data_IF_589237563670
#
_entry.id   IF_589237563670
#
_cell.length_a   1.000
_cell.length_b   1.000
_cell.length_c   1.000
_cell.angle_alpha   90.00
_cell.angle_beta   90.00
_cell.angle_gamma   90.00
#
_symmetry.space_group_name_H-M   'P 1'
#
loop_
_entity.id
_entity.type
_entity.pdbx_description
1 polymer ?
#
# COMPACT_ATOMS: atom_id res chain seq x y z
N UNK A 1 16.91 5.78 -10.43
CA UNK A 1 16.37 6.48 -9.67
C UNK A 1 16.67 6.13 -8.15
N UNK A 2 17.79 7.04 -7.42
CA UNK A 2 17.72 6.70 -5.96
C UNK A 2 16.46 6.96 -5.13
N UNK A 3 15.82 5.84 -4.31
CA UNK A 3 14.53 6.28 -3.73
C UNK A 3 15.23 6.33 -2.27
N UNK A 4 13.89 6.17 -1.42
CA UNK A 4 14.03 6.88 -0.33
C UNK A 4 13.73 5.77 0.84
N UNK A 5 14.13 4.45 1.66
CA UNK A 5 13.76 3.22 2.16
C UNK A 5 13.48 3.77 3.45
N UNK A 6 12.62 3.09 4.27
CA UNK A 6 11.53 3.04 5.07
C UNK A 6 12.93 2.69 6.28
N UNK A 7 12.71 4.27 7.14
CA UNK A 7 13.71 4.28 8.66
C UNK A 7 12.45 3.71 9.47
N UNK A 8 13.04 2.02 10.02
CA UNK A 8 11.84 1.26 10.55
C UNK A 8 12.72 0.82 12.21
N UNK A 9 12.19 1.47 13.68
CA UNK A 9 12.81 0.80 14.33
C UNK A 9 13.71 -0.49 14.69
N UNK A 10 14.37 -1.05 15.57
CA UNK A 10 14.58 -2.61 15.77
C UNK A 10 13.74 -2.92 16.99
N UNK A 11 13.24 -2.43 17.61
CA UNK A 11 12.47 -2.79 18.80
C UNK A 11 10.80 -2.17 18.44
N UNK A 12 10.41 -3.02 17.93
CA UNK A 12 8.89 -2.75 17.39
C UNK A 12 7.77 -3.44 18.55
N UNK A 13 6.74 -2.66 18.87
CA UNK A 13 5.64 -3.31 19.45
C UNK A 13 4.76 -4.57 18.68
N UNK A 14 4.98 -5.75 19.16
CA UNK A 14 4.18 -6.63 18.33
C UNK A 14 2.27 -6.52 19.08
N UNK A 15 1.52 -5.94 17.47
CA UNK A 15 0.33 -6.17 17.62
C UNK A 15 -0.31 -7.37 16.56
N UNK A 16 -0.79 -8.00 17.38
CA UNK A 16 -1.38 -9.14 17.17
C UNK A 16 -3.07 -9.86 17.02
N UNK A 17 -3.58 -8.80 17.61
CA UNK A 17 -5.28 -8.69 17.70
C UNK A 17 -5.63 -7.58 17.65
N UNK A 18 -6.16 -6.88 16.67
CA UNK A 18 -6.92 -5.53 16.50
C UNK A 18 -8.29 -5.27 17.20
N UNK A 19 -9.08 -6.51 18.22
CA UNK A 19 -10.16 -6.81 18.81
C UNK A 19 -10.12 -5.68 20.20
N UNK A 20 -8.56 -5.23 20.62
CA UNK A 20 -8.60 -4.50 21.62
C UNK A 20 -8.45 -3.23 21.24
N UNK A 21 -8.72 -2.75 20.08
CA UNK A 21 -8.69 -1.24 19.77
C UNK A 21 -10.11 -0.97 18.90
N UNK A 22 -10.26 -0.18 19.17
CA UNK A 22 -11.67 0.54 18.63
C UNK A 22 -12.03 1.44 17.23
N UNK A 23 -12.90 1.69 16.80
CA UNK A 23 -13.17 2.42 15.68
C UNK A 23 -12.50 4.13 16.05
N UNK A 24 -12.01 4.60 17.03
CA UNK A 24 -11.90 6.11 17.48
C UNK A 24 -10.18 5.80 17.19
N UNK A 25 -9.66 4.33 17.31
CA UNK A 25 -7.86 4.43 17.21
C UNK A 25 -7.93 4.55 15.63
N UNK A 26 -6.97 6.20 15.58
CA UNK A 26 -6.55 6.77 14.43
C UNK A 26 -5.25 6.34 14.01
N UNK A 27 -4.06 6.18 14.95
CA UNK A 27 -3.01 5.65 14.58
C UNK A 27 -2.23 4.63 15.52
N UNK A 28 -0.95 3.66 14.37
CA UNK A 28 -0.07 3.50 15.28
C UNK A 28 1.26 3.42 14.52
N UNK A 29 2.25 3.65 15.68
CA UNK A 29 3.35 3.85 15.33
C UNK A 29 4.63 3.10 16.17
N UNK A 30 5.60 2.58 15.35
CA UNK A 30 6.44 1.79 15.68
C UNK A 30 6.07 0.49 16.42
N UNK A 31 4.92 -0.05 15.44
CA UNK A 31 4.77 -1.85 15.67
C UNK A 31 5.08 -2.64 14.40
N UNK A 32 4.71 -3.87 15.07
CA UNK A 32 4.96 -5.06 14.05
C UNK A 32 3.34 -5.73 14.21
N UNK A 33 2.70 -5.66 12.77
CA UNK A 33 1.41 -6.38 12.74
C UNK A 33 2.23 -7.72 11.97
N UNK A 34 2.31 -9.31 12.61
CA UNK A 34 2.60 -9.93 12.35
C UNK A 34 1.15 -11.06 12.28
N UNK A 35 0.71 -11.47 11.06
CA UNK A 35 -0.63 -12.33 11.24
C UNK A 35 -1.85 -11.94 11.03
N UNK A 36 -2.01 -10.23 11.43
CA UNK A 36 -3.09 -9.55 11.75
C UNK A 36 -4.17 -9.60 11.00
N UNK A 37 -5.24 -9.83 10.72
CA UNK A 37 -6.17 -9.25 10.07
C UNK A 37 -6.86 -7.93 10.45
N UNK A 38 -6.99 -6.94 9.35
CA UNK A 38 -7.46 -6.17 9.33
C UNK A 38 -9.23 -6.16 8.87
N UNK A 39 -9.81 -7.40 8.64
CA UNK A 39 -10.98 -7.44 8.50
C UNK A 39 -11.71 -7.04 9.45
N UNK A 40 -13.08 -6.11 9.37
CA UNK A 40 -13.54 -5.66 10.13
C UNK A 40 -13.60 -4.64 10.76
N UNK A 41 -12.25 -4.35 10.96
CA UNK A 41 -11.33 -2.56 11.41
C UNK A 41 -11.70 -1.82 10.52
N UNK A 42 -12.67 -0.93 11.17
CA UNK A 42 -13.13 0.72 10.61
C UNK A 42 -12.76 1.72 10.91
N UNK A 43 -11.33 2.23 11.51
CA UNK A 43 -11.36 3.48 12.17
C UNK A 43 -10.90 4.51 10.96
N UNK A 44 -11.16 5.79 11.52
CA UNK A 44 -11.62 7.07 10.32
C UNK A 44 -9.70 7.50 10.61
N UNK A 45 -9.73 7.97 9.29
CA UNK A 45 -8.38 8.16 8.93
C UNK A 45 -7.31 7.48 9.48
N UNK A 46 -7.17 6.36 9.62
CA UNK A 46 -6.19 5.67 10.23
C UNK A 46 -4.61 6.02 9.41
N UNK A 47 -3.28 6.07 10.30
CA UNK A 47 -1.86 6.46 10.21
C UNK A 47 -1.53 5.54 10.75
N UNK A 48 -0.28 5.05 10.20
CA UNK A 48 0.23 4.34 10.39
C UNK A 48 1.88 4.49 10.18
N UNK A 49 2.93 4.66 11.65
CA UNK A 49 4.12 5.20 10.99
C UNK A 49 5.19 4.43 11.60
N UNK A 50 6.98 3.95 10.76
CA UNK A 50 7.80 3.49 11.61
C UNK A 50 7.17 2.23 11.66
N UNK A 51 6.68 1.54 10.75
CA UNK A 51 5.88 -0.26 10.95
C UNK A 51 6.28 -1.04 10.13
N UNK A 52 5.72 -2.06 10.31
CA UNK A 52 5.58 -3.61 9.51
C UNK A 52 4.89 -4.14 9.59
N UNK A 53 3.97 -4.56 8.33
CA UNK A 53 3.01 -5.46 8.42
C UNK A 53 3.78 -6.87 7.50
N UNK A 54 3.45 -8.24 8.30
CA UNK A 54 4.13 -9.72 8.02
C UNK A 54 2.74 -10.01 8.28
N UNK A 55 2.37 -10.52 6.64
CA UNK A 55 1.72 -11.88 6.45
C UNK A 55 -0.17 -10.87 6.83
N UNK A 56 -0.04 -9.86 6.86
CA UNK A 56 -1.13 -9.41 7.14
C UNK A 56 -2.60 -9.24 6.00
N UNK A 57 -4.03 -8.61 6.81
CA UNK A 57 -5.02 -10.02 5.56
C UNK A 57 -5.64 -7.98 5.95
N UNK A 58 -5.35 -7.45 4.80
CA UNK A 58 -6.14 -6.23 4.11
C UNK A 58 -7.42 -6.59 3.09
N UNK A 59 -7.81 -7.87 2.72
CA UNK A 59 -8.76 -8.32 1.86
C UNK A 59 -10.43 -7.53 2.36
N UNK A 60 -10.72 -7.06 1.30
CA UNK A 60 -11.95 -6.15 1.07
C UNK A 60 -12.68 -5.01 2.59
N UNK A 61 -10.92 -4.97 2.83
CA UNK A 61 -11.26 -3.50 3.53
C UNK A 61 -11.34 -2.28 3.29
N UNK A 62 -12.11 -1.20 3.93
CA UNK A 62 -12.32 -0.06 3.50
C UNK A 62 -11.97 0.95 4.42
N UNK A 63 -10.57 1.18 3.85
CA UNK A 63 -9.79 2.28 4.41
C UNK A 63 -8.88 3.47 3.76
N UNK A 64 -10.10 4.30 3.32
CA UNK A 64 -10.07 5.32 2.59
C UNK A 64 -9.18 6.55 3.56
N UNK A 65 -8.06 6.86 3.34
CA UNK A 65 -7.32 7.74 3.29
C UNK A 65 -6.39 7.23 4.42
N UNK A 66 -5.75 6.48 4.19
CA UNK A 66 -5.31 5.71 4.99
C UNK A 66 -3.69 6.03 4.74
N UNK A 67 -3.23 6.52 5.55
CA UNK A 67 -1.77 7.56 5.56
C UNK A 67 -0.45 6.32 6.21
N UNK A 68 0.52 6.06 5.49
CA UNK A 68 1.57 5.19 5.77
C UNK A 68 3.02 6.15 5.46
N UNK A 69 3.70 5.95 6.66
CA UNK A 69 5.07 6.79 6.68
C UNK A 69 6.03 5.85 7.02
N UNK A 70 6.97 5.30 6.36
CA UNK A 70 8.17 4.34 6.59
C UNK A 70 8.04 3.15 7.31
N UNK A 71 6.69 3.01 5.91
CA UNK A 71 6.26 1.36 6.69
C UNK A 71 7.04 0.24 5.56
N UNK A 72 6.79 -0.93 5.62
CA UNK A 72 7.21 -1.80 5.33
C UNK A 72 6.08 -3.31 5.43
N UNK A 73 5.58 -3.64 3.78
CA UNK A 73 4.48 -4.55 4.30
C UNK A 73 5.28 -5.71 3.53
N UNK A 74 5.16 -6.66 4.19
CA UNK A 74 5.57 -7.96 3.36
C UNK A 74 4.90 -9.30 2.97
N UNK A 75 4.82 -10.07 2.16
CA UNK A 75 3.92 -11.14 2.01
C UNK A 75 1.93 -10.74 2.56
N UNK A 76 1.95 -9.51 2.34
CA UNK A 76 0.37 -9.24 2.95
C UNK A 76 -0.46 -9.68 1.86
N UNK A 77 -2.10 -9.73 2.38
CA UNK A 77 -3.21 -9.88 1.28
C UNK A 77 -3.90 -8.36 1.45
N UNK A 78 -4.00 -7.92 -0.47
CA UNK A 78 -4.72 -6.48 -0.21
C UNK A 78 -5.59 -6.69 -1.19
N UNK A 79 -6.37 -8.27 -1.10
CA UNK A 79 -7.38 -8.47 -1.91
C UNK A 79 -8.75 -7.67 -2.37
N UNK A 80 -8.41 -6.87 -3.56
CA UNK A 80 -9.85 -5.67 -3.50
C UNK A 80 -9.88 -5.21 -2.35
N UNK A 81 -8.55 -4.48 -1.62
CA UNK A 81 -8.60 -3.28 -0.05
C UNK A 81 -9.17 -2.04 -0.70
N UNK A 82 -10.13 -0.89 -0.17
CA UNK A 82 -10.07 0.29 -0.69
C UNK A 82 -8.70 0.97 0.00
N UNK A 83 -8.05 1.88 -0.52
CA UNK A 83 -7.34 2.48 -0.05
C UNK A 83 -7.28 3.95 -1.02
N UNK A 84 -8.94 3.86 -1.45
CA UNK A 84 -8.88 5.42 -1.98
C UNK A 84 -8.39 6.53 -1.10
N UNK A 85 -8.16 8.14 -1.83
CA UNK A 85 -7.51 9.09 -1.27
C UNK A 85 -6.18 8.49 -0.14
N UNK A 86 -5.85 7.53 -0.31
CA UNK A 86 -4.01 7.21 0.47
C UNK A 86 -3.12 8.37 0.40
N UNK A 87 -2.41 8.34 1.60
CA UNK A 87 -0.92 8.98 1.22
C UNK A 87 -0.02 8.07 1.69
N UNK A 88 0.66 7.77 1.03
CA UNK A 88 1.82 6.74 1.58
C UNK A 88 3.04 7.36 0.85
N UNK A 89 4.19 7.37 2.18
CA UNK A 89 5.84 7.87 1.88
C UNK A 89 6.71 7.12 2.12
N UNK A 90 7.36 6.99 1.57
CA UNK A 90 8.54 6.26 1.86
C UNK A 90 8.02 4.60 2.89
N UNK A 91 7.54 4.16 1.47
CA UNK A 91 6.85 2.66 2.03
C UNK A 91 7.06 1.42 0.81
N UNK A 92 7.13 0.11 1.07
CA UNK A 92 7.77 -1.27 0.76
C UNK A 92 6.31 -1.41 0.89
N UNK A 93 6.03 -2.22 -0.48
CA UNK A 93 5.06 -3.38 -0.65
C UNK A 93 6.16 -4.56 -0.84
N UNK A 94 6.20 -5.51 -0.63
CA UNK A 94 6.85 -6.56 -0.55
C UNK A 94 5.99 -7.98 -0.90
N UNK A 95 6.17 -8.46 -2.16
CA UNK A 95 5.76 -9.93 -2.18
C UNK A 95 4.32 -10.40 -1.96
N UNK A 96 3.28 -8.68 -2.29
CA UNK A 96 2.23 -8.96 -1.94
C UNK A 96 1.08 -9.44 -2.97
N UNK A 97 -0.01 -9.64 -2.49
CA UNK A 97 -1.19 -9.97 -3.27
C UNK A 97 -1.78 -8.16 -3.09
N UNK A 98 -2.08 -8.09 -4.56
CA UNK A 98 -3.03 -6.38 -4.37
C UNK A 98 -3.50 -6.45 -5.78
N UNK A 99 -4.17 -8.15 -6.12
CA UNK A 99 -4.94 -7.96 -6.92
C UNK A 99 -6.41 -7.09 -7.02
N UNK A 100 -6.76 -5.89 -7.39
CA UNK A 100 -8.11 -5.24 -8.08
C UNK A 100 -8.02 -4.00 -6.76
N UNK A 101 -6.66 -4.08 -5.96
CA UNK A 101 -6.36 -2.87 -4.65
C UNK A 101 -7.15 -1.28 -5.27
N UNK A 102 -7.69 -0.89 -4.75
CA UNK A 102 -8.06 0.38 -4.87
C UNK A 102 -7.19 1.48 -4.43
N UNK A 103 -6.35 2.23 -5.22
CA UNK A 103 -6.04 3.65 -4.72
C UNK A 103 -6.16 4.98 -5.69
N UNK A 104 -7.24 4.54 -5.92
CA UNK A 104 -7.86 6.28 -6.52
C UNK A 104 -7.79 7.27 -6.01
N UNK A 105 -6.97 8.44 -6.53
CA UNK A 105 -6.86 9.91 -6.47
C UNK A 105 -5.84 9.82 -4.79
N UNK A 106 -5.06 8.45 -4.58
CA UNK A 106 -3.81 8.68 -3.46
C UNK A 106 -2.94 9.24 -4.03
N UNK A 107 -2.42 9.57 -2.98
CA UNK A 107 -0.93 10.01 -3.01
C UNK A 107 0.32 9.33 -2.94
N UNK A 108 0.88 8.77 -3.67
CA UNK A 108 2.19 7.64 -3.19
C UNK A 108 3.39 8.40 -3.71
N UNK A 109 4.52 8.91 -3.21
CA UNK A 109 5.63 9.66 -2.65
C UNK A 109 7.06 8.66 -2.06
N UNK A 110 8.36 8.03 -2.77
CA UNK A 110 8.82 7.19 -2.80
C UNK A 110 8.41 5.94 -2.49
N UNK A 111 7.34 5.21 -2.86
CA UNK A 111 6.74 4.10 -2.79
C UNK A 111 7.48 2.80 -3.54
N UNK A 112 7.56 2.12 -3.48
CA UNK A 112 8.06 0.47 -3.71
C UNK A 112 7.22 -0.55 -3.86
N UNK A 113 6.73 -1.34 -4.62
CA UNK A 113 6.14 -2.55 -4.85
C UNK A 113 6.82 -3.42 -6.06
N UNK A 114 7.30 -4.27 -4.95
CA UNK A 114 8.31 -5.42 -5.24
C UNK A 114 7.79 -6.94 -5.41
N UNK A 115 7.74 -7.60 -6.26
CA UNK A 115 7.38 -8.89 -6.54
C UNK A 115 5.96 -9.01 -5.76
N UNK A 116 5.08 -7.83 -6.33
CA UNK A 116 3.68 -7.61 -5.95
C UNK A 116 3.08 -8.48 -7.18
N UNK A 117 1.69 -9.03 -6.49
CA UNK A 117 0.41 -8.95 -8.04
C UNK A 117 -0.01 -8.02 -7.58
N UNK A 118 -0.36 -6.84 -8.99
CA UNK A 118 -1.16 -5.90 -8.75
C UNK A 118 -1.95 -5.97 -10.32
N UNK A 119 -2.76 -6.78 -10.69
CA UNK A 119 -3.83 -6.70 -11.96
C UNK A 119 -4.86 -6.45 -11.27
N UNK A 120 -5.03 -5.74 -12.26
CA UNK A 120 -6.75 -4.61 -12.24
C UNK A 120 -6.80 -3.89 -11.19
N UNK A 121 -5.18 -3.23 -10.52
CA UNK A 121 -5.40 -2.45 -9.39
C UNK A 121 -5.45 -0.79 -10.30
N UNK A 122 -6.60 -0.20 -9.43
CA UNK A 122 -6.87 1.25 -10.11
C UNK A 122 -6.35 2.24 -9.38
N UNK A 123 -5.37 3.00 -10.40
CA UNK A 123 -4.89 4.54 -9.78
C UNK A 123 -5.32 5.41 -10.10
N UNK A 124 -6.68 5.59 -10.68
CA UNK A 124 -7.14 6.83 -11.53
C UNK A 124 -7.03 7.93 -10.75
N UNK A 125 -7.01 9.03 -11.00
CA UNK A 125 -6.59 10.27 -10.36
C UNK A 125 -5.36 10.33 -9.46
N UNK A 126 -4.93 9.30 -9.06
CA UNK A 126 -3.65 9.23 -7.96
C UNK A 126 -2.49 10.13 -8.72
N UNK A 127 -1.69 10.25 -7.50
CA UNK A 127 -0.10 11.13 -8.11
C UNK A 127 0.84 10.22 -7.32
N UNK A 128 1.50 9.79 -8.41
CA UNK A 128 2.66 9.12 -8.04
C UNK A 128 4.05 9.93 -8.52
N UNK A 129 4.63 10.15 -7.45
CA UNK A 129 6.39 10.35 -7.77
C UNK A 129 7.20 9.52 -7.02
N UNK A 130 7.91 9.48 -7.91
CA UNK A 130 9.54 8.80 -7.10
C UNK A 130 8.62 7.06 -6.89
N UNK A 131 7.86 6.30 -7.66
CA UNK A 131 7.38 5.02 -7.72
C UNK A 131 7.92 4.09 -8.67
N UNK A 132 8.29 3.21 -7.53
CA UNK A 132 8.82 2.04 -8.74
C UNK A 132 8.02 0.75 -8.23
N UNK A 133 7.66 -0.08 -9.81
CA UNK A 133 7.15 -1.04 -9.61
C UNK A 133 8.24 -2.44 -10.43
N UNK A 134 8.99 -3.31 -9.56
CA UNK A 134 9.80 -4.12 -9.20
C UNK A 134 9.54 -5.77 -9.45
N UNK A 135 9.55 -6.35 -10.45
CA UNK A 135 9.43 -7.92 -10.47
C UNK A 135 7.72 -7.51 -10.76
N UNK A 136 7.27 -7.21 -10.61
CA UNK A 136 5.61 -7.20 -10.57
C UNK A 136 4.67 -7.65 -11.58
N UNK A 137 3.21 -8.48 -11.53
CA UNK A 137 2.33 -8.37 -12.47
C UNK A 137 1.49 -7.64 -12.42
N UNK A 138 1.36 -6.73 -13.51
CA UNK A 138 1.00 -5.59 -13.35
C UNK A 138 -0.37 -5.42 -14.85
N UNK A 139 -0.88 -6.33 -15.13
CA UNK A 139 -1.67 -6.24 -16.22
C UNK A 139 -3.45 -5.60 -15.63
N UNK A 140 -3.59 -4.84 -16.87
CA UNK A 140 -4.95 -4.26 -16.53
C UNK A 140 -5.11 -3.58 -15.72
N UNK A 141 -4.10 -2.57 -14.95
CA UNK A 141 -3.64 -1.56 -14.20
C UNK A 141 -4.63 -0.14 -14.90
N UNK A 142 -5.19 0.54 -13.81
CA UNK A 142 -6.00 1.68 -14.60
C UNK A 142 -5.15 3.15 -13.90
N UNK A 143 -4.87 3.93 -14.88
CA UNK A 143 -3.74 4.94 -14.78
C UNK A 143 -4.82 6.08 -15.15
N UNK A 144 -5.93 5.99 -15.62
CA UNK A 144 -6.85 7.12 -16.24
C UNK A 144 -6.91 8.31 -15.03
N UNK A 145 -6.06 9.59 -15.92
CA UNK A 145 -6.14 10.64 -15.07
C UNK A 145 -5.19 10.85 -13.94
N UNK A 146 -3.75 9.87 -13.89
CA UNK A 146 -3.03 9.98 -12.28
C UNK A 146 -2.08 11.03 -13.30
N UNK A 147 -1.14 11.61 -12.59
CA UNK A 147 -0.40 12.12 -12.21
C UNK A 147 0.81 11.22 -12.25
N UNK A 148 2.24 11.57 -13.00
CA UNK A 148 3.15 10.18 -13.11
C UNK A 148 4.20 11.32 -12.89
N UNK A 149 5.16 11.17 -12.03
CA UNK A 149 6.32 11.62 -12.10
C UNK A 149 7.34 10.65 -11.63
N UNK A 150 8.22 10.74 -12.61
CA UNK A 150 9.57 9.51 -12.04
C UNK A 150 8.98 8.20 -11.07
N UNK A 151 8.43 7.41 -12.44
CA UNK A 151 7.60 6.46 -11.81
C UNK A 151 8.36 4.89 -13.34
N UNK A 152 8.60 4.23 -12.79
CA UNK A 152 9.17 2.76 -13.51
C UNK A 152 8.71 1.63 -13.17
N UNK A 153 8.88 0.86 -13.99
CA UNK A 153 8.46 -0.62 -14.37
C UNK A 153 9.60 -1.30 -14.64
N UNK A 154 10.44 -2.25 -13.90
CA UNK A 154 11.38 -2.73 -14.11
C UNK A 154 10.97 -4.37 -13.64
N UNK A 155 11.27 -5.03 -14.93
CA UNK A 155 11.18 -6.59 -14.80
C UNK A 155 9.67 -7.10 -14.63
N UNK A 156 8.85 -6.47 -14.83
CA UNK A 156 7.15 -6.41 -14.34
C UNK A 156 6.82 -7.25 -15.91
N UNK A 157 5.86 -8.33 -15.91
CA UNK A 157 4.69 -8.49 -16.99
C UNK A 157 4.00 -7.32 -16.83
N UNK A 158 3.71 -6.34 -18.12
CA UNK A 158 2.74 -5.29 -18.61
C UNK A 158 1.65 -5.95 -19.87
N UNK A 159 1.01 -6.12 -19.31
CA UNK A 159 -0.11 -5.97 -20.37
C UNK A 159 -1.47 -5.21 -19.87
N UNK A 160 -2.38 -4.56 -20.75
CA UNK A 160 -4.00 -3.91 -20.80
C UNK A 160 -3.44 -2.70 -19.97
N UNK A 161 -2.39 -1.75 -20.29
CA UNK A 161 -2.42 -0.49 -19.08
C UNK A 161 -3.28 0.61 -19.25
N UNK A 162 -4.30 1.23 -18.57
CA UNK A 162 -4.81 1.73 -19.14
C UNK A 162 -4.64 3.69 -18.84
N UNK A 163 -4.01 4.18 -19.64
CA UNK A 163 -3.21 5.31 -18.89
C UNK A 163 -3.87 6.97 -20.16
N UNK A 164 -5.28 6.71 -20.35
CA UNK A 164 -6.07 7.48 -20.71
C UNK A 164 -6.54 8.62 -19.75
N UNK A 165 -6.67 10.37 -20.40
CA UNK A 165 -6.69 11.44 -20.03
C UNK A 165 -8.33 12.07 -20.03
#
# INVERSE_FOLDING_TARGET
>A
MKLLTPLIGKDLEVVDDLAVYDDDTDSFSEVLFDGVSFIGFTPKNLAVVGSRFVKADFSNVQLEGLGLENVVANDCMMLTANFGEASWHTTEIINSRCSGVQLHSATLKNVTFRGCKLDMANFRQAKLTNVVFDGCVVTDMDFGSAELKNVEFIDCDIDGIDFTH
#
